data_IF_447993445141
#
_entry.id   IF_447993445141
#
_cell.length_a   1.000
_cell.length_b   1.000
_cell.length_c   1.000
_cell.angle_alpha   90.00
_cell.angle_beta   90.00
_cell.angle_gamma   90.00
#
_symmetry.space_group_name_H-M   'P 1'
#
loop_
_entity.id
_entity.type
_entity.pdbx_description
1 polymer ?
#
# COMPACT_ATOMS: atom_id res chain seq x y z
N UNK A 1 0.86 -20.77 -61.30
CA UNK A 1 1.98 -21.56 -60.10
C UNK A 1 2.01 -20.26 -59.08
N UNK A 2 3.01 -19.34 -59.36
CA UNK A 2 3.60 -18.50 -58.44
C UNK A 2 2.64 -17.55 -58.04
N UNK A 3 1.63 -17.14 -58.82
CA UNK A 3 0.87 -16.12 -58.38
C UNK A 3 -0.08 -16.50 -57.57
N UNK A 4 -0.74 -17.99 -57.65
CA UNK A 4 -1.90 -18.21 -56.85
C UNK A 4 -1.35 -19.02 -55.56
N UNK A 5 0.06 -19.16 -55.41
CA UNK A 5 0.76 -19.78 -54.04
C UNK A 5 0.78 -18.63 -53.37
N UNK A 6 1.71 -17.31 -54.05
CA UNK A 6 1.39 -16.09 -53.26
C UNK A 6 -0.19 -15.51 -52.56
N UNK A 7 -1.14 -15.43 -53.61
CA UNK A 7 -2.47 -14.83 -53.21
C UNK A 7 -3.04 -16.09 -51.61
N UNK A 8 -2.61 -17.21 -52.19
CA UNK A 8 -3.02 -17.77 -50.84
C UNK A 8 -2.20 -17.38 -49.20
N UNK A 9 -0.88 -17.28 -49.34
CA UNK A 9 0.31 -17.27 -48.43
C UNK A 9 -0.10 -16.17 -47.69
N UNK A 10 -0.71 -14.83 -48.49
CA UNK A 10 -0.29 -13.21 -48.11
C UNK A 10 -1.14 -13.30 -46.61
N UNK A 11 -2.48 -13.91 -46.58
CA UNK A 11 -3.34 -13.44 -45.39
C UNK A 11 -2.71 -14.20 -43.95
N UNK A 12 -2.04 -15.09 -43.93
CA UNK A 12 -1.33 -15.64 -43.08
C UNK A 12 -0.33 -15.00 -42.34
N UNK A 13 0.50 -14.46 -43.39
CA UNK A 13 1.79 -13.42 -43.39
C UNK A 13 1.17 -12.23 -42.24
N UNK A 14 0.23 -11.54 -42.87
CA UNK A 14 -0.70 -10.77 -42.10
C UNK A 14 -1.15 -10.80 -40.87
N UNK A 15 -1.60 -11.74 -40.74
CA UNK A 15 -1.98 -12.23 -39.41
C UNK A 15 -1.02 -12.80 -38.04
N UNK A 16 0.29 -13.32 -38.51
CA UNK A 16 1.50 -13.50 -37.94
C UNK A 16 2.07 -12.54 -37.28
N UNK A 17 2.09 -11.43 -38.18
CA UNK A 17 3.03 -10.21 -37.89
C UNK A 17 1.72 -8.84 -36.93
N UNK A 18 0.96 -9.38 -36.83
CA UNK A 18 -0.13 -8.17 -36.04
C UNK A 18 0.36 -8.20 -34.39
N UNK A 19 0.40 -7.19 -34.10
CA UNK A 19 0.86 -7.04 -32.47
C UNK A 19 -0.64 -7.45 -31.44
N UNK A 20 -0.30 -8.17 -30.54
CA UNK A 20 -1.04 -8.05 -29.21
C UNK A 20 -2.55 -7.51 -29.10
N UNK A 21 -3.44 -7.67 -29.09
CA UNK A 21 -4.70 -6.28 -28.51
C UNK A 21 -4.88 -6.41 -27.13
N UNK A 22 -3.49 -5.06 -27.00
CA UNK A 22 -4.20 -4.75 -25.73
C UNK A 22 -5.25 -3.52 -25.01
N UNK A 23 -6.21 -3.29 -26.13
CA UNK A 23 -7.28 -2.65 -25.76
C UNK A 23 -8.50 -3.40 -25.10
N UNK A 24 -8.51 -4.61 -25.00
CA UNK A 24 -9.45 -5.15 -24.12
C UNK A 24 -8.90 -5.10 -22.51
N UNK A 25 -7.95 -4.83 -22.25
CA UNK A 25 -7.09 -4.94 -20.55
C UNK A 25 -7.54 -3.53 -20.52
N UNK A 26 -8.29 -2.88 -19.54
CA UNK A 26 -8.40 -1.93 -18.63
C UNK A 26 -7.36 -1.95 -17.62
N UNK A 27 -7.06 -0.28 -17.36
CA UNK A 27 -5.77 0.51 -16.98
C UNK A 27 -6.29 0.23 -15.63
N UNK A 28 -5.37 -0.17 -14.54
CA UNK A 28 -5.38 0.00 -13.15
C UNK A 28 -5.26 1.16 -12.77
N UNK A 29 -6.55 1.54 -11.90
CA UNK A 29 -6.62 3.12 -11.50
C UNK A 29 -5.56 2.72 -9.85
N UNK A 30 -4.76 3.69 -10.39
CA UNK A 30 -3.35 4.07 -9.28
C UNK A 30 -4.03 5.73 -8.29
N UNK A 31 -4.74 4.93 -7.00
CA UNK A 31 -5.26 5.98 -6.03
C UNK A 31 -3.89 6.40 -5.07
N UNK A 32 -3.05 6.88 -4.87
CA UNK A 32 -1.94 7.63 -3.96
C UNK A 32 -2.04 7.17 -2.60
N UNK A 33 -1.45 6.74 -1.76
CA UNK A 33 -1.74 6.26 -0.35
C UNK A 33 -1.72 7.78 -0.10
N UNK A 34 -2.84 8.04 1.23
CA UNK A 34 -3.21 9.28 1.74
C UNK A 34 -1.97 9.40 2.87
N UNK A 35 -1.34 10.51 3.43
CA UNK A 35 -0.92 10.67 4.60
C UNK A 35 -1.75 10.01 6.31
N UNK A 36 -0.78 9.59 7.04
CA UNK A 36 -1.27 9.01 8.04
C UNK A 36 -1.63 10.42 9.10
N UNK A 37 -2.62 10.49 9.35
CA UNK A 37 -3.22 11.11 10.76
C UNK A 37 -3.23 11.11 12.16
N UNK A 38 -2.53 11.41 12.57
CA UNK A 38 -2.38 11.11 14.50
C UNK A 38 -3.41 11.78 14.88
N UNK A 39 -3.62 12.69 14.48
CA UNK A 39 -4.47 13.17 15.04
C UNK A 39 -4.03 14.68 16.25
N UNK A 40 -4.75 15.45 16.88
CA UNK A 40 -4.26 16.18 17.89
C UNK A 40 -4.32 15.79 19.50
N UNK A 41 -2.94 16.57 20.43
CA UNK A 41 -2.60 16.07 21.36
C UNK A 41 -3.85 16.49 22.37
N UNK A 42 -3.91 15.39 23.19
CA UNK A 42 -5.38 15.34 23.99
C UNK A 42 -4.20 16.72 25.37
N UNK A 43 -5.07 17.36 25.33
CA UNK A 43 -4.02 18.51 26.73
C UNK A 43 -5.30 18.74 28.03
N UNK A 44 -6.86 18.42 28.27
CA UNK A 44 -7.08 18.99 28.90
C UNK A 44 -7.92 17.35 30.06
N UNK A 45 -7.71 17.43 31.13
CA UNK A 45 -7.62 16.46 31.85
C UNK A 45 -7.98 16.90 33.17
N UNK A 46 -8.09 18.22 33.48
CA UNK A 46 -8.44 19.09 34.57
C UNK A 46 -7.08 18.28 35.82
N UNK A 47 -5.88 18.08 35.95
CA UNK A 47 -5.12 16.70 36.37
C UNK A 47 -4.66 18.02 37.87
N UNK A 48 -5.06 19.18 37.96
CA UNK A 48 -4.92 19.68 39.02
C UNK A 48 -5.45 18.95 40.22
N UNK A 49 -6.96 18.99 39.86
CA UNK A 49 -7.75 18.11 40.54
C UNK A 49 -7.59 16.88 41.33
N UNK A 50 -6.31 16.00 40.79
CA UNK A 50 -5.50 15.11 41.85
C UNK A 50 -4.90 15.40 42.60
N UNK A 51 -4.92 16.83 43.06
CA UNK A 51 -4.32 17.87 44.31
C UNK A 51 -5.22 17.11 45.74
N UNK A 52 -4.20 17.13 46.74
CA UNK A 52 -5.20 17.03 48.03
C UNK A 52 -6.26 18.19 48.04
N UNK A 53 -7.27 18.64 48.73
CA UNK A 53 -8.02 19.26 49.15
C UNK A 53 -7.54 20.40 50.55
N UNK A 54 -7.56 21.12 50.19
CA UNK A 54 -7.54 22.42 51.44
C UNK A 54 -8.39 21.57 52.41
N UNK A 55 -7.26 21.46 54.06
CA UNK A 55 -7.73 21.17 55.48
C UNK A 55 -9.15 22.18 55.70
N UNK A 56 -10.48 21.88 56.81
CA UNK A 56 -10.97 22.61 56.81
C UNK A 56 -10.61 23.56 58.06
N UNK A 57 -11.74 24.22 58.01
CA UNK A 57 -11.46 25.03 59.79
C UNK A 57 -11.55 24.60 60.81
N UNK A 58 -12.28 23.57 60.64
CA UNK A 58 -12.25 22.55 61.68
C UNK A 58 -11.36 21.47 62.35
N UNK A 59 -10.63 21.67 61.02
CA UNK A 59 -9.27 20.67 61.34
C UNK A 59 -7.99 21.25 62.01
N UNK A 60 -8.21 22.96 61.94
CA UNK A 60 -7.20 23.56 62.32
C UNK A 60 -7.33 24.81 63.15
N UNK A 61 -8.45 25.40 62.78
CA UNK A 61 -8.33 26.72 63.47
C UNK A 61 -9.00 26.67 64.63
N UNK A 62 -10.25 26.01 64.44
CA UNK A 62 -11.53 25.39 65.89
C UNK A 62 -10.37 24.62 66.63
N UNK A 63 -9.54 23.78 66.50
CA UNK A 63 -8.78 23.22 67.66
C UNK A 63 -7.75 23.77 68.39
N UNK A 64 -6.77 25.02 67.38
CA UNK A 64 -6.01 25.52 68.19
C UNK A 64 -6.46 26.81 69.07
N UNK A 65 -7.89 27.27 68.57
CA UNK A 65 -8.97 28.14 69.16
C UNK A 65 -9.84 27.54 70.70
N UNK A 66 -9.97 26.32 70.74
CA UNK A 66 -10.25 25.61 71.87
C UNK A 66 -9.56 25.33 72.58
N UNK A 67 -8.35 24.80 72.49
CA UNK A 67 -7.39 24.25 73.36
C UNK A 67 -7.16 25.50 73.70
N UNK A 68 -6.87 26.86 73.12
CA UNK A 68 -6.31 28.22 74.12
C UNK A 68 -6.89 28.39 74.90
N UNK A 69 -8.78 28.87 74.42
CA UNK A 69 -9.61 29.16 75.41
C UNK A 69 -9.78 28.24 76.41
N UNK A 70 -9.65 27.04 76.42
CA UNK A 70 -9.55 26.12 77.77
C UNK A 70 -8.24 26.40 78.63
N UNK A 71 -7.52 27.17 78.19
CA UNK A 71 -6.45 27.37 79.52
C UNK A 71 -7.35 28.77 80.59
N UNK A 72 -7.73 29.20 79.48
CA UNK A 72 -8.40 30.22 80.05
C UNK A 72 -9.73 30.25 80.97
N UNK A 73 -10.59 28.95 80.70
CA UNK A 73 -11.07 28.47 81.31
C UNK A 73 -10.85 27.55 82.60
N UNK A 74 -9.98 26.90 82.61
CA UNK A 74 -9.20 26.52 83.55
C UNK A 74 -9.00 27.38 84.93
N UNK A 75 -8.28 28.91 84.58
CA UNK A 75 -7.84 29.54 85.51
C UNK A 75 -8.95 30.60 85.89
N UNK A 76 -10.15 30.55 85.26
CA UNK A 76 -11.28 31.12 85.75
C UNK A 76 -12.12 30.22 86.66
N UNK A 77 -12.29 28.63 86.67
CA UNK A 77 -12.82 27.68 87.51
C UNK A 77 -11.73 28.10 88.79
N UNK A 78 -10.88 28.04 88.50
CA UNK A 78 -9.73 27.79 89.80
C UNK A 78 -10.00 29.47 90.48
N UNK A 79 -10.34 30.33 89.73
CA UNK A 79 -10.48 31.80 90.37
C UNK A 79 -9.15 32.57 90.50
N UNK A 80 -8.60 32.02 89.46
CA UNK A 80 -7.03 32.76 89.37
C UNK A 80 -6.57 33.69 88.09
N UNK A 81 -6.45 34.68 88.43
CA UNK A 81 -6.38 35.65 87.43
C UNK A 81 -4.80 36.35 86.79
N UNK A 82 -5.02 36.35 86.02
CA UNK A 82 -3.19 37.01 84.91
C UNK A 82 -2.37 37.89 86.03
N UNK A 83 -3.54 39.18 87.09
CA UNK A 83 -2.88 39.95 87.79
C UNK A 83 -2.51 39.02 89.39
N UNK A 84 -3.17 38.14 89.11
CA UNK A 84 -2.85 37.61 90.78
C UNK A 84 -1.43 36.82 90.59
N UNK A 85 -1.09 36.07 89.26
CA UNK A 85 0.03 35.50 88.52
C UNK A 85 1.45 36.22 88.80
N UNK A 86 1.02 37.74 88.12
CA UNK A 86 2.13 38.57 88.17
C UNK A 86 2.37 39.36 89.48
N UNK A 87 1.71 39.65 90.29
CA UNK A 87 1.46 39.65 91.46
C UNK A 87 2.19 38.86 92.87
N UNK A 88 2.19 37.74 92.27
CA UNK A 88 2.64 36.87 93.73
C UNK A 88 3.93 36.20 94.00
N UNK A 89 4.92 37.38 93.71
CA UNK A 89 6.29 37.21 94.21
C UNK A 89 7.29 35.40 93.84
N UNK A 90 6.62 35.09 93.43
CA UNK A 90 6.78 33.67 93.03
C UNK A 90 7.16 33.47 91.54
N UNK A 91 8.53 32.69 91.38
CA UNK A 91 9.01 32.70 90.32
C UNK A 91 8.33 32.08 89.60
N UNK A 92 8.38 30.72 89.56
CA UNK A 92 7.16 29.94 88.72
C UNK A 92 6.16 30.16 88.02
N UNK A 93 5.11 30.91 88.74
CA UNK A 93 4.18 31.59 88.59
C UNK A 93 4.28 32.65 87.51
N UNK A 94 5.77 33.20 87.36
CA UNK A 94 5.23 34.00 86.27
C UNK A 94 6.17 33.71 85.05
N UNK A 95 6.96 32.69 85.02
CA UNK A 95 7.15 31.53 84.35
C UNK A 95 5.91 31.17 83.72
N UNK A 96 4.66 30.47 84.22
CA UNK A 96 3.26 29.86 84.07
C UNK A 96 2.62 30.91 82.95
N UNK A 97 2.94 32.02 83.93
CA UNK A 97 2.09 33.13 82.86
C UNK A 97 2.83 33.99 81.45
N UNK A 98 3.85 34.01 81.23
CA UNK A 98 5.21 34.23 80.53
C UNK A 98 4.43 32.96 79.11
N UNK A 99 4.72 31.86 79.51
CA UNK A 99 4.16 30.31 79.31
C UNK A 99 2.80 31.05 78.42
N UNK A 100 2.14 30.77 79.10
CA UNK A 100 0.49 30.57 78.91
C UNK A 100 0.30 32.16 77.56
N UNK A 101 1.18 32.99 77.63
CA UNK A 101 1.16 34.24 77.05
C UNK A 101 1.48 34.03 75.61
N UNK A 102 2.49 33.80 75.75
CA UNK A 102 3.37 32.54 74.24
C UNK A 102 2.77 31.54 73.57
N UNK A 103 1.50 30.73 74.38
CA UNK A 103 0.78 29.93 73.56
C UNK A 103 -0.73 30.48 73.30
N UNK A 104 -1.29 32.19 73.24
CA UNK A 104 -1.69 32.71 72.91
C UNK A 104 -1.34 33.50 71.69
N UNK A 105 0.12 33.84 71.67
CA UNK A 105 0.62 34.18 70.57
C UNK A 105 0.56 33.22 69.57
N UNK A 106 1.36 32.10 69.96
CA UNK A 106 1.21 30.95 69.10
C UNK A 106 -0.08 30.39 68.46
N UNK A 107 -0.70 30.48 69.46
CA UNK A 107 -2.06 30.15 69.18
C UNK A 107 -3.05 31.04 67.83
N UNK A 108 -2.81 32.21 67.95
CA UNK A 108 -2.61 33.27 66.85
C UNK A 108 -1.82 33.47 65.82
N UNK A 109 -0.92 33.24 65.96
CA UNK A 109 -0.10 33.00 64.70
C UNK A 109 -0.05 31.78 63.54
N UNK A 110 -0.41 30.65 64.68
CA UNK A 110 -0.11 28.94 63.53
C UNK A 110 -0.92 28.87 62.90
N UNK A 111 -2.45 29.29 63.19
CA UNK A 111 -3.31 29.62 61.46
C UNK A 111 -2.54 29.51 60.69
N UNK A 112 -2.48 31.00 60.33
CA UNK A 112 -2.65 31.73 59.15
C UNK A 112 -0.89 31.16 58.74
N UNK A 113 0.10 30.63 59.30
CA UNK A 113 1.57 30.15 59.05
C UNK A 113 1.21 28.99 58.16
N UNK A 114 0.18 27.65 58.87
CA UNK A 114 -0.09 26.84 58.30
C UNK A 114 -0.90 26.87 57.35
N UNK A 115 -1.65 27.84 57.22
CA UNK A 115 -2.70 28.13 55.49
C UNK A 115 -1.62 28.50 54.70
N UNK A 116 -0.17 28.78 55.04
CA UNK A 116 0.63 29.69 53.65
C UNK A 116 1.46 28.57 53.34
N UNK A 117 1.97 27.59 54.23
CA UNK A 117 2.45 26.06 54.36
C UNK A 117 1.43 25.38 53.18
N UNK A 118 0.35 25.16 53.54
CA UNK A 118 -0.73 24.38 53.26
C UNK A 118 -0.58 24.82 51.89
N UNK A 119 -1.05 26.47 51.20
CA UNK A 119 -1.46 26.75 49.93
C UNK A 119 -0.24 26.70 49.16
N UNK A 120 1.28 26.99 49.51
CA UNK A 120 2.33 26.44 48.82
C UNK A 120 2.28 24.49 48.61
N UNK A 121 2.22 23.94 49.50
CA UNK A 121 1.83 22.79 49.10
C UNK A 121 1.12 21.86 48.12
N UNK A 122 -0.61 22.80 48.01
CA UNK A 122 -1.54 22.84 47.68
C UNK A 122 -1.07 23.27 45.80
N UNK A 123 -0.28 24.11 45.62
CA UNK A 123 -0.10 24.40 44.81
C UNK A 123 1.19 24.15 43.28
N UNK A 124 2.16 23.57 44.59
CA UNK A 124 2.97 22.33 43.98
C UNK A 124 2.60 21.32 43.38
N UNK A 125 1.46 19.94 44.77
CA UNK A 125 1.16 19.22 43.92
C UNK A 125 0.07 19.33 42.78
N UNK A 126 -0.45 20.66 42.52
CA UNK A 126 -1.12 20.67 41.08
C UNK A 126 -0.50 20.76 40.19
N UNK A 127 0.74 21.60 40.04
CA UNK A 127 1.77 21.72 38.87
C UNK A 127 2.09 20.47 38.83
N UNK A 128 2.72 19.66 39.92
CA UNK A 128 2.93 18.69 39.56
C UNK A 128 2.10 17.46 39.10
N UNK A 129 0.68 17.45 39.28
CA UNK A 129 -0.12 16.87 38.49
C UNK A 129 -0.40 17.59 37.02
N UNK A 130 -0.50 18.28 36.80
CA UNK A 130 -0.55 19.13 35.41
C UNK A 130 0.43 18.37 34.47
N UNK A 131 1.98 18.87 35.34
CA UNK A 131 3.32 18.83 34.40
C UNK A 131 3.50 16.68 33.98
N UNK A 132 2.79 16.45 35.23
CA UNK A 132 2.89 15.03 34.95
C UNK A 132 2.44 14.11 33.89
N UNK A 133 0.93 14.67 34.28
CA UNK A 133 -0.27 14.97 33.19
C UNK A 133 0.26 15.15 31.03
N UNK A 134 0.51 16.42 31.22
CA UNK A 134 1.00 17.02 29.78
C UNK A 134 2.06 15.92 29.22
N UNK A 135 3.11 15.45 30.39
CA UNK A 135 4.32 14.63 29.20
C UNK A 135 3.78 13.19 29.17
N UNK A 136 2.25 12.79 30.27
CA UNK A 136 1.83 11.23 29.26
C UNK A 136 1.32 11.77 28.75
N UNK A 137 0.19 12.29 28.41
CA UNK A 137 -0.29 12.83 27.44
C UNK A 137 0.25 13.42 26.24
N UNK A 138 1.38 13.63 25.80
CA UNK A 138 2.56 13.66 24.97
C UNK A 138 2.82 12.53 24.54
N UNK A 139 3.62 11.75 25.33
CA UNK A 139 4.18 10.51 25.03
C UNK A 139 2.84 9.30 25.49
N UNK A 140 2.11 9.39 24.91
CA UNK A 140 0.70 8.79 24.67
C UNK A 140 0.52 9.28 22.84
N UNK A 141 0.27 10.39 22.95
CA UNK A 141 0.36 10.76 20.88
C UNK A 141 1.92 10.44 20.36
N UNK A 142 3.28 10.90 21.28
CA UNK A 142 3.99 10.08 20.47
C UNK A 142 4.04 8.35 20.39
N UNK A 143 3.67 7.74 20.67
CA UNK A 143 3.55 6.61 21.02
C UNK A 143 2.54 6.30 19.59
N UNK A 144 1.36 6.76 19.79
CA UNK A 144 0.57 7.30 18.53
C UNK A 144 1.26 7.51 17.29
N UNK A 145 1.73 8.57 17.52
CA UNK A 145 2.09 9.04 15.83
C UNK A 145 3.63 7.77 15.29
N UNK A 146 4.58 6.86 16.35
CA UNK A 146 4.89 6.16 15.66
C UNK A 146 4.32 5.28 15.44
N UNK A 147 3.15 4.62 15.80
CA UNK A 147 2.53 3.32 15.27
C UNK A 147 2.28 3.88 13.86
N UNK A 148 1.58 4.91 13.86
CA UNK A 148 0.96 5.57 12.39
C UNK A 148 2.16 5.81 11.24
N UNK A 149 3.50 5.91 11.80
CA UNK A 149 4.26 6.16 10.61
C UNK A 149 4.66 4.25 10.45
N UNK A 150 4.82 3.77 11.44
CA UNK A 150 5.17 2.14 11.23
C UNK A 150 3.83 1.55 10.13
N UNK A 151 2.70 1.77 9.91
CA UNK A 151 1.55 1.25 9.50
C UNK A 151 2.03 2.00 8.02
N UNK A 152 1.97 3.11 8.09
CA UNK A 152 2.61 4.21 6.82
C UNK A 152 3.73 3.60 6.21
N UNK A 153 4.81 3.18 6.87
CA UNK A 153 5.95 2.08 6.69
C UNK A 153 5.29 0.82 5.60
N UNK A 154 4.42 -0.08 6.29
CA UNK A 154 4.49 -0.87 6.28
C UNK A 154 3.35 -1.28 4.66
N UNK A 155 2.71 -0.14 4.80
CA UNK A 155 2.13 0.35 3.28
C UNK A 155 2.94 0.46 2.01
N UNK A 156 3.83 1.15 2.20
CA UNK A 156 4.70 1.38 1.46
C UNK A 156 5.42 0.42 0.81
N UNK A 157 5.93 -0.34 1.87
CA UNK A 157 6.65 -1.57 1.59
C UNK A 157 5.31 -2.87 0.59
N UNK A 158 3.92 -2.40 1.66
CA UNK A 158 3.22 -3.49 0.90
C UNK A 158 3.07 -3.02 -0.84
N UNK A 159 3.34 -1.75 -1.46
CA UNK A 159 3.63 -1.29 -2.42
C UNK A 159 4.01 -1.53 -3.47
N UNK A 160 5.37 -1.61 -3.05
CA UNK A 160 7.06 -1.84 -3.75
C UNK A 160 6.67 -3.36 -4.54
N UNK A 161 6.43 -4.24 -3.18
CA UNK A 161 6.08 -5.50 -3.28
C UNK A 161 5.16 -6.14 -4.31
N UNK A 162 3.91 -5.60 -4.51
CA UNK A 162 2.91 -5.63 -5.18
C UNK A 162 3.56 -5.26 -6.59
N UNK A 163 4.39 -3.66 -6.82
CA UNK A 163 4.91 -3.75 -8.42
C UNK A 163 5.87 -4.73 -8.39
N UNK A 164 6.92 -4.78 -7.52
CA UNK A 164 8.08 -6.09 -7.70
C UNK A 164 6.79 -7.06 -8.74
N UNK A 165 6.23 -7.83 -7.77
CA UNK A 165 5.48 -9.21 -8.17
C UNK A 165 4.52 -8.77 -9.82
N UNK A 166 4.33 -7.81 -9.94
CA UNK A 166 3.40 -7.35 -11.06
C UNK A 166 4.60 -7.27 -11.78
N UNK A 167 5.85 -6.43 -12.04
CA UNK A 167 6.46 -6.34 -12.96
C UNK A 167 7.05 -8.09 -13.01
N UNK A 168 7.73 -9.25 -11.94
CA UNK A 168 7.66 -10.34 -12.46
C UNK A 168 6.98 -10.80 -13.50
N UNK A 169 5.30 -10.97 -13.06
CA UNK A 169 4.29 -11.43 -13.64
C UNK A 169 4.25 -11.07 -15.12
N UNK A 170 4.51 -9.94 -14.81
CA UNK A 170 4.62 -9.07 -16.92
C UNK A 170 6.19 -9.99 -17.64
N UNK A 171 6.63 -9.76 -16.63
CA UNK A 171 7.93 -10.65 -17.76
C UNK A 171 8.11 -11.97 -17.76
N UNK A 172 6.93 -12.75 -17.03
CA UNK A 172 6.43 -14.01 -17.22
C UNK A 172 5.80 -14.13 -18.57
N UNK A 173 4.91 -13.39 -18.59
CA UNK A 173 3.67 -13.18 -19.82
C UNK A 173 4.40 -13.22 -20.90
N UNK A 174 5.17 -12.19 -20.97
CA UNK A 174 6.07 -11.77 -21.97
C UNK A 174 6.62 -12.65 -22.79
N UNK A 175 7.71 -13.51 -21.78
CA UNK A 175 7.98 -14.66 -22.38
C UNK A 175 7.69 -15.89 -22.85
N UNK A 176 6.23 -16.32 -22.15
CA UNK A 176 5.03 -17.20 -23.28
C UNK A 176 4.73 -16.57 -24.08
N UNK A 177 4.60 -15.39 -24.00
CA UNK A 177 4.01 -15.16 -25.78
C UNK A 177 5.17 -15.17 -26.66
N UNK A 178 6.51 -14.58 -26.13
CA UNK A 178 7.15 -15.12 -27.60
C UNK A 178 8.10 -16.34 -27.48
N UNK A 179 7.83 -17.11 -26.22
CA UNK A 179 8.08 -18.33 -26.88
C UNK A 179 6.41 -19.17 -27.38
N UNK A 180 5.79 -18.72 -27.47
CA UNK A 180 4.78 -19.28 -28.22
C UNK A 180 4.75 -18.98 -29.60
N UNK A 181 5.22 -17.10 -29.34
CA UNK A 181 5.23 -16.46 -31.26
C UNK A 181 6.68 -17.59 -31.63
N UNK A 182 7.62 -17.61 -31.39
CA UNK A 182 8.40 -18.37 -31.56
C UNK A 182 7.96 -19.86 -32.53
N UNK A 183 6.98 -20.61 -31.56
CA UNK A 183 6.88 -21.76 -32.11
C UNK A 183 5.83 -21.99 -32.73
N UNK A 184 5.19 -20.78 -33.43
CA UNK A 184 3.92 -21.13 -34.49
C UNK A 184 4.57 -20.47 -35.50
N UNK A 185 5.26 -19.27 -34.87
CA UNK A 185 6.56 -18.60 -36.67
C UNK A 185 7.43 -19.93 -37.54
N UNK A 186 7.66 -20.90 -36.36
CA UNK A 186 8.21 -21.83 -36.88
C UNK A 186 7.09 -23.17 -37.27
N UNK A 187 6.23 -23.26 -37.08
CA UNK A 187 5.26 -24.08 -37.68
C UNK A 187 4.52 -23.39 -38.68
N UNK A 188 4.90 -21.98 -39.44
CA UNK A 188 4.30 -21.26 -40.35
C UNK A 188 5.08 -21.64 -41.35
N UNK A 189 6.40 -21.15 -41.07
CA UNK A 189 7.34 -21.34 -41.96
C UNK A 189 7.75 -23.03 -42.63
N UNK A 190 7.73 -23.90 -41.69
CA UNK A 190 7.68 -25.22 -41.79
C UNK A 190 6.38 -25.74 -42.98
N UNK A 191 5.43 -25.10 -42.54
CA UNK A 191 4.08 -25.39 -43.59
C UNK A 191 4.40 -24.06 -44.48
N UNK A 192 5.09 -23.42 -44.45
CA UNK A 192 5.27 -22.77 -45.85
C UNK A 192 6.15 -23.44 -47.09
N UNK A 193 7.54 -23.99 -46.49
CA UNK A 193 8.41 -24.81 -47.18
C UNK A 193 7.75 -26.17 -47.39
N UNK A 194 7.10 -26.90 -46.92
CA UNK A 194 6.02 -28.32 -47.30
C UNK A 194 5.15 -28.02 -48.63
N UNK A 195 4.04 -26.58 -48.05
CA UNK A 195 3.54 -26.80 -49.10
C UNK A 195 3.88 -26.30 -50.58
N UNK A 196 5.25 -25.52 -50.73
CA UNK A 196 6.01 -24.81 -51.51
C UNK A 196 6.58 -25.98 -52.45
N UNK A 197 7.06 -27.04 -52.00
CA UNK A 197 7.44 -28.29 -52.76
C UNK A 197 6.68 -28.99 -52.72
N UNK A 198 5.68 -29.38 -51.86
CA UNK A 198 4.40 -30.40 -52.47
C UNK A 198 3.59 -29.81 -53.88
N UNK A 199 3.24 -28.44 -54.07
CA UNK A 199 2.54 -28.22 -55.14
C UNK A 199 3.57 -27.78 -56.31
N UNK A 200 5.18 -27.50 -55.91
CA UNK A 200 5.61 -27.63 -56.94
C UNK A 200 5.71 -29.04 -57.78
N UNK A 201 6.14 -30.18 -56.60
CA UNK A 201 6.11 -31.73 -56.89
C UNK A 201 4.55 -32.03 -57.99
N UNK A 202 3.44 -31.11 -57.31
CA UNK A 202 2.33 -31.91 -57.88
C UNK A 202 2.13 -31.20 -59.34
N UNK A 203 2.78 -29.88 -59.13
CA UNK A 203 2.52 -29.27 -60.65
C UNK A 203 3.70 -29.75 -62.22
N UNK A 204 4.35 -30.28 -61.57
CA UNK A 204 5.44 -30.74 -62.53
C UNK A 204 4.98 -32.79 -62.53
N UNK A 205 4.80 -33.32 -61.73
CA UNK A 205 3.67 -34.71 -61.93
C UNK A 205 2.80 -34.20 -63.03
N UNK A 206 1.70 -33.52 -62.90
CA UNK A 206 0.52 -33.05 -63.77
C UNK A 206 1.11 -32.34 -64.87
N UNK A 207 1.96 -31.38 -65.23
CA UNK A 207 2.60 -31.08 -66.27
C UNK A 207 3.00 -32.32 -67.07
N UNK A 208 3.96 -33.26 -66.21
CA UNK A 208 4.45 -34.71 -67.24
C UNK A 208 3.37 -35.41 -67.37
N UNK A 209 2.02 -35.51 -66.80
CA UNK A 209 1.19 -36.45 -66.79
C UNK A 209 -0.16 -35.70 -68.05
N UNK A 210 0.33 -34.65 -68.58
CA UNK A 210 -0.09 -33.66 -69.47
C UNK A 210 0.66 -33.63 -71.31
N UNK A 211 1.81 -33.93 -70.70
CA UNK A 211 2.57 -34.10 -72.14
C UNK A 211 2.77 -35.69 -72.12
N UNK A 212 3.19 -36.48 -71.12
CA UNK A 212 2.44 -37.92 -71.79
C UNK A 212 1.40 -38.03 -72.92
N UNK A 213 -0.06 -37.42 -72.12
CA UNK A 213 -0.71 -37.75 -72.66
C UNK A 213 -0.92 -36.90 -74.08
N UNK A 214 -0.39 -36.24 -74.06
CA UNK A 214 -0.45 -34.98 -75.76
C UNK A 214 0.41 -35.85 -76.48
N UNK A 215 1.31 -36.10 -76.22
CA UNK A 215 2.57 -36.97 -76.88
C UNK A 215 1.83 -38.50 -77.69
N UNK A 216 1.56 -39.23 -76.25
CA UNK A 216 0.53 -40.58 -76.91
C UNK A 216 -0.39 -40.09 -77.68
N UNK A 217 -1.37 -38.95 -77.37
CA UNK A 217 -2.56 -39.01 -78.74
C UNK A 217 -1.65 -38.11 -79.98
N UNK A 218 -0.53 -37.34 -79.69
CA UNK A 218 0.12 -37.01 -81.30
C UNK A 218 0.74 -37.86 -81.58
N UNK A 219 1.59 -39.26 -81.31
CA UNK A 219 2.09 -40.24 -81.85
C UNK A 219 1.30 -40.49 -82.11
N UNK A 220 -0.48 -41.74 -82.02
CA UNK A 220 -1.26 -41.82 -82.06
C UNK A 220 -1.71 -41.51 -83.86
N UNK A 221 -1.67 -40.09 -83.41
CA UNK A 221 -2.21 -39.23 -84.81
C UNK A 221 -1.32 -39.39 -85.76
N UNK A 222 -0.08 -39.19 -85.52
CA UNK A 222 1.33 -39.59 -86.63
C UNK A 222 0.63 -41.18 -87.60
N UNK A 223 1.01 -41.67 -86.36
CA UNK A 223 1.14 -43.32 -86.74
C UNK A 223 -0.48 -43.29 -87.93
N UNK A 224 -1.54 -43.56 -87.91
CA UNK A 224 -2.48 -43.43 -88.41
C UNK A 224 -2.23 -42.61 -89.65
N UNK A 225 -2.05 -41.58 -89.83
CA UNK A 225 -2.17 -40.62 -91.10
C UNK A 225 -0.87 -40.92 -91.54
N UNK A 226 0.61 -41.01 -91.17
CA UNK A 226 2.00 -41.19 -91.91
C UNK A 226 2.41 -43.22 -91.85
N UNK A 227 1.53 -44.04 -91.14
CA UNK A 227 1.91 -45.30 -91.24
C UNK A 227 1.65 -46.28 -92.38
N UNK A 228 0.92 -45.88 -93.18
CA UNK A 228 -0.02 -46.45 -94.67
C UNK A 228 0.76 -46.21 -95.26
N UNK A 229 0.07 -47.24 -96.44
CA UNK A 229 1.21 -47.42 -98.11
C UNK A 229 1.37 -45.96 -98.71
N UNK A 230 0.80 -45.06 -98.11
CA UNK A 230 0.92 -43.24 -98.94
C UNK A 230 1.18 -42.81 -98.24
N UNK A 231 1.46 -42.80 -96.96
CA UNK A 231 1.76 -41.86 -95.52
C UNK A 231 2.53 -41.22 -96.01
N UNK A 232 4.06 -41.27 -96.90
CA UNK A 232 5.30 -40.66 -96.87
C UNK A 232 4.63 -39.69 -98.36
N UNK A 233 4.05 -39.70 -98.45
CA UNK A 233 3.36 -38.65 -99.91
C UNK A 233 2.44 -37.75 -99.36
N UNK A 234 1.73 -38.13 -97.99
CA UNK A 234 1.02 -37.28 -96.92
C UNK A 234 2.16 -36.05 -96.36
N UNK A 235 2.87 -36.64 -95.82
CA UNK A 235 4.20 -36.38 -95.14
C UNK A 235 4.83 -35.14 -96.04
N UNK A 236 5.12 -35.20 -96.69
CA UNK A 236 6.10 -34.44 -98.01
C UNK A 236 4.68 -33.68 -98.87
N UNK A 237 3.76 -33.56 -98.48
CA UNK A 237 2.27 -32.78 -98.60
C UNK A 237 2.34 -31.58 -97.42
N UNK A 238 2.49 -32.22 -96.25
CA UNK A 238 2.00 -31.68 -94.62
C UNK A 238 2.91 -30.55 -94.79
N UNK A 239 4.18 -30.70 -95.27
CA UNK A 239 5.16 -29.93 -95.34
C UNK A 239 5.82 -28.88 -96.27
N UNK A 240 4.84 -28.92 -96.91
CA UNK A 240 4.89 -28.62 -98.00
C UNK A 240 3.92 -27.17 -98.23
N UNK A 241 2.93 -27.59 -97.66
CA UNK A 241 1.84 -26.80 -97.77
C UNK A 241 0.87 -26.56 -96.16
N UNK A 242 1.47 -26.65 -94.86
CA UNK A 242 1.30 -26.91 -93.21
C UNK A 242 0.14 -28.10 -93.11
N UNK A 243 0.51 -27.87 -91.85
CA UNK A 243 -0.77 -29.10 -90.94
C UNK A 243 -2.15 -29.05 -91.31
N UNK A 244 -3.07 -29.65 -91.11
CA UNK A 244 -4.33 -29.62 -91.11
C UNK A 244 -4.59 -28.82 -89.96
N UNK A 245 -5.75 -28.12 -89.84
CA UNK A 245 -6.50 -27.11 -89.16
C UNK A 245 -6.69 -28.40 -87.90
N UNK A 246 -6.93 -29.49 -87.67
CA UNK A 246 -7.47 -30.25 -86.76
C UNK A 246 -6.45 -30.30 -85.88
N UNK A 247 -5.03 -30.07 -86.19
CA UNK A 247 -3.95 -30.47 -85.38
C UNK A 247 -3.65 -29.17 -84.93
N UNK A 248 -4.41 -27.79 -84.90
CA UNK A 248 -4.62 -26.50 -84.60
C UNK A 248 -5.57 -25.93 -83.51
N UNK A 249 -6.26 -26.75 -83.12
CA UNK A 249 -7.96 -26.77 -82.36
C UNK A 249 -7.44 -27.18 -81.31
#
# INVERSE_FOLDING_TARGET
>A
AAQQQEASQAPLEQAKDAPPDTGAVPEKPVTPLEPAQPGDVTTEINAAQAAPKPKTSGEIEEPIQEEAQSLDEQMAEAEVTEEQLANSNEPSFNEALASKQEAKESAASSPPEYRQAEQTQLQTAQLAAENEAATQLQGMHDSRTGLFDQVAGQQNETVSADEQKRAEIAAQINTIYEETKTRVDGILSTLDEEVASTFSAGAEAAKAAFENFVDAKMEAYKEERYGGMFGWAKWAKDKLLGMPSEVNA
#
